data_IF_125026765537
#
_entry.id   IF_125026765537
#
_cell.length_a   1.000
_cell.length_b   1.000
_cell.length_c   1.000
_cell.angle_alpha   90.00
_cell.angle_beta   90.00
_cell.angle_gamma   90.00
#
_symmetry.space_group_name_H-M   'P 1'
#
loop_
_entity.id
_entity.type
_entity.pdbx_description
1 polymer ?
#
# COMPACT_ATOMS: atom_id res chain seq x y z
N UNK A 1 -34.87 5.27 -10.86
CA UNK A 1 -33.27 5.28 -9.85
C UNK A 1 -32.64 4.35 -10.57
N UNK A 2 -31.69 4.51 -10.75
CA UNK A 2 -30.39 3.60 -11.44
C UNK A 2 -29.63 3.00 -10.28
N UNK A 3 -29.12 1.74 -10.77
CA UNK A 3 -28.96 0.40 -9.88
C UNK A 3 -27.50 1.27 -9.28
N UNK A 4 -26.35 2.29 -9.85
CA UNK A 4 -25.87 3.31 -9.23
C UNK A 4 -25.59 4.36 -8.88
N UNK A 5 -25.13 4.06 -7.53
CA UNK A 5 -25.36 5.43 -6.79
C UNK A 5 -24.43 6.90 -7.50
N UNK A 6 -25.30 7.79 -7.67
CA UNK A 6 -24.83 9.16 -7.70
C UNK A 6 -23.39 9.13 -7.54
N UNK A 7 -23.12 9.59 -6.09
CA UNK A 7 -21.19 9.00 -5.69
C UNK A 7 -20.91 9.11 -6.65
N UNK A 8 -20.68 7.55 -7.46
CA UNK A 8 -19.94 7.28 -8.49
C UNK A 8 -19.23 8.21 -9.78
N UNK A 9 -20.75 8.69 -10.35
CA UNK A 9 -20.37 9.76 -11.50
C UNK A 9 -19.32 10.57 -11.09
N UNK A 10 -19.66 11.52 -9.57
CA UNK A 10 -18.85 12.42 -9.50
C UNK A 10 -17.10 11.35 -9.54
N UNK A 11 -16.47 10.41 -9.10
CA UNK A 11 -15.09 9.71 -9.65
C UNK A 11 -14.91 9.64 -11.11
N UNK A 12 -13.75 10.14 -11.30
CA UNK A 12 -12.84 9.60 -12.74
C UNK A 12 -12.30 8.57 -12.96
N UNK A 13 -12.38 7.68 -13.70
CA UNK A 13 -11.05 6.66 -13.86
C UNK A 13 -9.51 7.15 -13.98
N UNK A 14 -8.91 6.59 -13.43
CA UNK A 14 -7.25 6.62 -13.03
C UNK A 14 -6.60 7.35 -14.26
N UNK A 15 -5.83 8.22 -14.80
CA UNK A 15 -5.33 8.45 -15.85
C UNK A 15 -4.37 7.70 -15.88
N UNK A 16 -3.59 7.32 -14.28
CA UNK A 16 -2.23 6.82 -14.02
C UNK A 16 -1.96 5.32 -14.49
N UNK A 17 -3.56 4.83 -14.00
CA UNK A 17 -4.23 2.74 -14.30
C UNK A 17 -3.80 2.57 -16.09
N UNK A 18 -4.78 3.86 -16.74
CA UNK A 18 -5.35 3.66 -18.19
C UNK A 18 -3.61 3.70 -19.05
N UNK A 19 -3.10 5.11 -18.48
CA UNK A 19 -1.99 4.76 -18.71
C UNK A 19 -0.48 3.47 -19.08
N UNK A 20 -0.60 2.72 -17.77
CA UNK A 20 0.86 1.78 -17.15
C UNK A 20 -0.60 0.54 -18.14
N UNK A 21 -1.44 0.48 -17.97
CA UNK A 21 -2.31 -0.64 -18.63
C UNK A 21 -1.69 -0.79 -20.14
N UNK A 22 -2.00 0.53 -20.92
CA UNK A 22 -1.67 0.81 -22.39
C UNK A 22 -0.47 0.59 -23.16
N UNK A 23 0.76 0.75 -21.95
CA UNK A 23 2.01 0.82 -21.93
C UNK A 23 2.45 -0.90 -21.72
N UNK A 24 1.55 -1.10 -21.13
CA UNK A 24 2.24 -2.92 -20.69
C UNK A 24 1.19 -3.83 -21.80
N UNK A 25 0.30 -3.25 -22.61
CA UNK A 25 -0.30 -4.07 -23.86
C UNK A 25 0.17 -3.54 -24.84
N UNK A 26 0.86 -2.90 -25.32
CA UNK A 26 1.84 -2.47 -26.17
C UNK A 26 3.31 -2.78 -26.08
N UNK A 27 3.96 -3.19 -25.25
CA UNK A 27 4.92 -4.28 -24.85
C UNK A 27 4.42 -5.73 -25.17
N UNK A 28 3.34 -6.49 -24.75
CA UNK A 28 2.96 -7.64 -24.83
C UNK A 28 2.84 -7.45 -26.70
N UNK A 29 2.57 -6.53 -26.74
CA UNK A 29 2.45 -6.77 -28.45
C UNK A 29 3.98 -7.07 -29.36
N UNK A 30 5.22 -6.91 -28.79
CA UNK A 30 6.46 -6.94 -29.30
C UNK A 30 7.01 -5.58 -29.42
N UNK A 31 6.27 -4.54 -29.05
CA UNK A 31 6.49 -3.05 -29.08
C UNK A 31 7.66 -3.12 -28.41
N UNK A 32 8.84 -2.41 -28.43
CA UNK A 32 9.55 -1.60 -27.71
C UNK A 32 9.64 -0.19 -27.05
N UNK A 33 9.02 -0.56 -25.06
CA UNK A 33 8.32 0.73 -24.67
C UNK A 33 9.30 1.32 -23.65
N UNK A 34 9.28 2.28 -23.48
CA UNK A 34 10.07 2.79 -21.89
C UNK A 34 8.90 3.71 -21.44
N UNK A 35 8.47 3.07 -20.24
CA UNK A 35 7.31 3.03 -19.39
C UNK A 35 7.96 4.24 -18.19
N UNK A 36 8.02 5.38 -18.65
CA UNK A 36 8.29 6.38 -17.35
C UNK A 36 7.02 6.71 -16.51
N UNK A 37 6.09 5.84 -16.45
CA UNK A 37 4.70 6.10 -15.08
C UNK A 37 4.88 5.60 -14.21
N UNK A 38 5.34 4.56 -13.80
CA UNK A 38 5.64 3.69 -12.76
C UNK A 38 5.61 4.35 -11.85
N UNK A 39 4.57 4.58 -10.50
CA UNK A 39 5.00 5.28 -8.94
C UNK A 39 6.14 4.19 -8.29
N UNK A 40 6.08 3.12 -8.47
CA UNK A 40 6.23 2.23 -7.81
C UNK A 40 8.24 1.99 -7.54
N UNK A 41 9.16 1.63 -7.09
CA UNK A 41 10.13 1.64 -7.12
C UNK A 41 10.87 0.22 -8.17
N UNK A 42 11.83 0.28 -8.60
CA UNK A 42 12.34 -0.66 -9.07
C UNK A 42 13.21 -2.34 -8.68
N UNK A 43 13.01 -2.05 -7.48
CA UNK A 43 13.96 -2.81 -6.43
C UNK A 43 13.09 -3.35 -6.01
N UNK A 44 13.55 -4.54 -5.48
CA UNK A 44 12.92 -5.62 -5.12
C UNK A 44 12.67 -5.35 -3.29
N UNK A 45 11.69 -5.91 -2.81
CA UNK A 45 11.67 -5.77 -0.94
C UNK A 45 12.60 -6.30 -0.33
N UNK A 46 13.66 -5.46 0.66
CA UNK A 46 14.83 -6.31 1.17
C UNK A 46 14.30 -7.38 1.70
N UNK A 47 15.63 -8.53 1.47
CA UNK A 47 15.51 -10.15 1.95
C UNK A 47 14.99 -10.22 3.68
N UNK A 48 15.72 -9.52 4.65
CA UNK A 48 15.26 -9.08 5.63
C UNK A 48 13.40 -9.27 5.96
N UNK A 49 12.67 -8.20 5.18
CA UNK A 49 11.58 -7.92 5.40
C UNK A 49 10.90 -9.24 4.52
N UNK A 50 11.27 -10.01 3.88
CA UNK A 50 11.15 -11.04 2.86
C UNK A 50 10.88 -12.18 4.09
N UNK A 51 11.68 -12.37 4.69
CA UNK A 51 11.92 -13.74 5.87
C UNK A 51 11.49 -13.50 6.76
N UNK A 52 11.08 -12.18 6.93
CA UNK A 52 10.26 -11.80 8.52
C UNK A 52 8.60 -12.54 7.57
N UNK A 53 8.36 -11.97 6.86
CA UNK A 53 6.71 -11.95 6.00
C UNK A 53 6.77 -14.03 6.09
N UNK A 54 7.88 -14.46 5.57
CA UNK A 54 7.96 -15.81 5.62
C UNK A 54 7.66 -17.01 6.86
N UNK A 55 8.59 -16.17 7.95
CA UNK A 55 8.17 -16.89 9.18
C UNK A 55 6.82 -16.37 9.80
N UNK A 56 6.56 -15.49 9.72
CA UNK A 56 5.30 -15.26 10.36
C UNK A 56 4.02 -16.11 9.58
N UNK A 57 4.19 -16.60 8.44
CA UNK A 57 3.32 -17.65 7.88
C UNK A 57 3.81 -18.85 8.54
N UNK A 58 4.99 -18.93 8.43
CA UNK A 58 5.75 -20.47 9.33
C UNK A 58 5.10 -20.80 10.63
N UNK A 59 4.84 -19.23 11.53
CA UNK A 59 3.90 -19.37 12.80
C UNK A 59 2.65 -19.62 12.86
N UNK A 60 2.10 -18.87 11.98
CA UNK A 60 0.50 -19.51 11.74
C UNK A 60 -0.32 -18.33 12.52
N UNK A 61 0.55 -16.91 11.78
CA UNK A 61 0.32 -15.40 11.81
C UNK A 61 -1.05 -15.13 10.82
N UNK A 62 -1.78 -15.99 10.56
CA UNK A 62 -2.61 -15.26 9.44
C UNK A 62 -4.51 -15.58 9.93
N UNK A 63 -4.55 -15.13 11.13
CA UNK A 63 -6.15 -14.54 12.11
C UNK A 63 -5.79 -13.58 11.87
N UNK A 64 -7.45 -12.73 12.04
CA UNK A 64 -7.84 -11.54 12.16
C UNK A 64 -6.48 -10.81 13.18
N UNK A 65 -6.29 -9.70 12.85
CA UNK A 65 -5.83 -8.34 13.53
C UNK A 65 -6.68 -7.60 14.26
N UNK A 66 -6.57 -6.67 14.93
CA UNK A 66 -7.38 -5.67 15.84
C UNK A 66 -7.37 -4.63 14.05
N UNK A 67 -9.06 -4.16 14.42
CA UNK A 67 -9.07 -3.23 13.17
C UNK A 67 -7.94 -2.01 13.39
N UNK A 68 -7.02 -1.45 14.21
CA UNK A 68 -6.12 0.03 14.24
C UNK A 68 -4.57 -0.91 13.88
N UNK A 69 -4.55 -2.07 13.88
CA UNK A 69 -3.43 -3.11 13.76
C UNK A 69 -3.07 -3.59 14.81
N UNK A 70 -1.87 -4.92 14.55
CA UNK A 70 -0.87 -5.23 15.55
C UNK A 70 -0.45 -3.93 16.55
N UNK A 71 -0.50 -4.66 18.10
CA UNK A 71 0.25 -3.63 18.93
C UNK A 71 1.89 -3.43 18.33
N UNK A 72 2.67 -4.66 17.77
CA UNK A 72 3.97 -4.32 17.43
C UNK A 72 4.33 -3.86 16.43
N UNK A 73 3.77 -3.37 15.21
CA UNK A 73 3.42 -2.62 14.54
C UNK A 73 3.37 -0.69 14.79
N UNK A 74 2.35 -0.83 15.45
CA UNK A 74 1.75 0.30 16.45
C UNK A 74 2.98 1.10 17.05
N UNK A 75 3.47 0.55 17.77
CA UNK A 75 4.68 0.76 18.83
C UNK A 75 5.71 1.28 18.26
N UNK A 76 6.52 0.55 16.93
CA UNK A 76 7.24 0.58 15.98
C UNK A 76 6.80 2.09 15.37
N UNK A 77 5.68 1.97 14.40
CA UNK A 77 5.02 3.69 14.24
C UNK A 77 5.46 4.68 15.08
N UNK A 78 4.93 4.46 16.22
CA UNK A 78 5.70 5.71 17.24
C UNK A 78 6.66 5.99 17.57
N UNK A 79 7.73 4.82 17.79
CA UNK A 79 9.06 4.69 17.94
C UNK A 79 9.23 5.13 16.67
N UNK A 80 8.82 5.36 15.18
CA UNK A 80 9.70 5.51 14.21
C UNK A 80 9.58 7.23 14.28
N UNK A 81 8.20 7.79 14.19
CA UNK A 81 7.93 9.20 14.37
C UNK A 81 8.79 10.09 15.15
N UNK A 82 9.21 9.26 16.40
CA UNK A 82 10.05 10.07 17.45
C UNK A 82 11.46 10.10 16.70
N UNK A 83 11.79 8.63 16.45
CA UNK A 83 13.37 8.93 15.86
C UNK A 83 13.54 9.60 14.62
N UNK A 84 12.65 9.60 13.59
CA UNK A 84 13.09 10.44 12.34
C UNK A 84 12.08 11.60 12.39
N UNK A 85 11.02 11.95 13.28
CA UNK A 85 10.79 13.27 12.60
C UNK A 85 10.43 13.59 13.63
N UNK A 86 10.71 13.45 15.11
CA UNK A 86 10.86 14.36 16.34
C UNK A 86 9.40 14.21 16.68
N UNK A 87 8.70 13.51 16.88
CA UNK A 87 6.75 13.40 17.08
C UNK A 87 6.88 12.61 18.24
N UNK A 88 6.33 13.12 19.02
CA UNK A 88 5.91 12.69 20.27
C UNK A 88 4.59 11.82 20.18
N UNK A 89 4.28 11.19 19.75
CA UNK A 89 2.26 10.20 19.81
C UNK A 89 3.09 8.63 20.60
N UNK A 90 1.61 8.79 21.29
CA UNK A 90 1.05 7.22 22.08
C UNK A 90 0.59 6.32 21.15
N UNK A 91 1.58 5.34 21.19
CA UNK A 91 0.94 4.09 20.16
C UNK A 91 -0.33 3.85 19.52
N UNK A 92 -1.06 4.54 20.37
CA UNK A 92 -2.45 4.39 20.42
C UNK A 92 -3.35 5.67 19.48
N UNK A 93 -2.22 6.36 19.10
CA UNK A 93 -2.91 7.29 17.99
C UNK A 93 -2.23 7.22 17.03
N UNK A 94 -1.85 5.90 16.45
CA UNK A 94 -1.11 5.07 15.19
C UNK A 94 -2.39 4.40 14.39
N UNK A 95 -2.51 4.26 13.71
CA UNK A 95 -3.57 3.40 12.80
C UNK A 95 -2.46 3.00 11.10
N UNK A 96 -2.54 1.04 11.04
CA UNK A 96 -2.52 0.35 9.91
C UNK A 96 -3.44 0.02 9.25
N UNK A 97 -3.01 1.03 7.82
CA UNK A 97 -3.97 0.49 6.88
C UNK A 97 -3.79 -0.50 5.51
N UNK A 98 -4.38 -0.82 4.84
CA UNK A 98 -3.62 -1.59 3.48
C UNK A 98 -3.21 0.09 2.53
N UNK A 99 -2.11 0.35 2.90
CA UNK A 99 -1.32 1.23 2.18
C UNK A 99 -2.21 2.44 2.04
N UNK A 100 -1.08 3.88 2.20
CA UNK A 100 -1.37 5.18 2.40
C UNK A 100 -2.85 5.65 1.89
N UNK A 101 -3.19 4.60 0.56
CA UNK A 101 -4.41 5.77 0.07
C UNK A 101 -5.59 5.11 1.23
N UNK A 102 -5.95 4.41 1.75
CA UNK A 102 -7.23 4.12 3.26
C UNK A 102 -7.04 4.77 3.92
N UNK A 103 -5.60 5.33 4.25
CA UNK A 103 -5.76 6.34 5.54
C UNK A 103 -5.87 7.96 5.12
N UNK A 104 -6.02 8.03 3.64
CA UNK A 104 -6.45 9.58 3.32
C UNK A 104 -8.01 9.29 3.11
N UNK A 105 -8.78 8.44 2.79
CA UNK A 105 -10.53 8.10 1.86
C UNK A 105 -11.26 7.63 3.12
#
# INVERSE_FOLDING_TARGET
MAFLADALSRVKPSATIAVAQKARELKAKGRDVISLGAGEPDFDTPDNIKKAAIEAIQRGETKYTPVSGIPELRQAIAAKFKRENNLDYDWTQTIVGTGGKQILF
#
